data_IF_809954323731
#
_entry.id   IF_809954323731
#
_cell.length_a   1.000
_cell.length_b   1.000
_cell.length_c   1.000
_cell.angle_alpha   90.00
_cell.angle_beta   90.00
_cell.angle_gamma   90.00
#
_symmetry.space_group_name_H-M   'P 1'
#
loop_
_entity.id
_entity.type
_entity.pdbx_description
1 polymer ?
#
# COMPACT_ATOMS: atom_id res chain seq x y z
N UNK A 1 -13.11 -12.07 48.92
CA UNK A 1 -13.29 -10.85 48.36
C UNK A 1 -12.67 -10.11 47.46
N UNK A 2 -12.56 -10.83 46.03
CA UNK A 2 -11.61 -10.39 45.25
C UNK A 2 -12.34 -9.05 43.72
N UNK A 3 -11.52 -8.29 43.69
CA UNK A 3 -12.16 -7.05 42.91
C UNK A 3 -11.56 -7.81 41.74
N UNK A 4 -12.87 -6.92 40.71
CA UNK A 4 -12.86 -7.30 39.29
C UNK A 4 -12.24 -6.11 39.01
N UNK A 5 -11.24 -5.98 38.15
CA UNK A 5 -10.86 -5.31 37.18
C UNK A 5 -10.90 -6.02 35.47
N UNK A 6 -12.12 -5.50 35.30
CA UNK A 6 -12.13 -5.82 34.02
C UNK A 6 -11.24 -4.65 33.01
N UNK A 7 -10.25 -5.41 32.80
CA UNK A 7 -9.25 -4.48 31.20
C UNK A 7 -10.60 -4.49 30.83
N UNK A 8 -11.17 -3.40 29.90
CA UNK A 8 -11.65 -3.25 28.27
C UNK A 8 -10.39 -1.91 28.22
N UNK A 9 -9.40 -2.93 27.16
CA UNK A 9 -8.98 -1.44 26.30
C UNK A 9 -7.55 -2.42 25.83
N UNK A 10 -7.58 -3.72 25.27
CA UNK A 10 -6.87 -4.08 24.42
C UNK A 10 -6.91 -4.21 22.86
N UNK A 11 -6.44 -3.29 22.36
CA UNK A 11 -6.90 -3.55 20.70
C UNK A 11 -7.24 -2.56 19.74
N UNK A 12 -6.48 -1.13 20.14
CA UNK A 12 -6.39 -0.09 19.49
C UNK A 12 -5.38 -0.22 18.19
N UNK A 13 -5.30 -0.95 17.23
CA UNK A 13 -3.93 -1.17 16.44
C UNK A 13 -3.37 0.31 15.70
N UNK A 14 -2.39 0.46 15.90
CA UNK A 14 -1.60 1.80 15.12
C UNK A 14 -1.92 2.25 14.07
N UNK A 15 -2.79 3.31 13.60
CA UNK A 15 -3.49 3.95 12.88
C UNK A 15 -2.53 4.75 12.09
N UNK A 16 -1.26 5.35 12.30
CA UNK A 16 -0.59 6.27 11.35
C UNK A 16 0.73 5.11 10.96
N UNK A 17 1.74 5.29 9.90
CA UNK A 17 2.59 4.77 9.57
C UNK A 17 3.81 6.26 9.28
N UNK A 18 4.76 5.68 10.32
CA UNK A 18 5.56 7.73 10.20
C UNK A 18 4.90 8.62 9.57
N UNK A 19 3.72 8.96 10.92
CA UNK A 19 3.24 9.84 11.07
C UNK A 19 2.03 10.34 10.12
N UNK A 20 2.03 9.50 9.13
CA UNK A 20 0.94 9.40 8.07
C UNK A 20 -0.21 8.39 8.54
N UNK A 21 -1.21 8.72 8.18
CA UNK A 21 -3.10 8.13 8.72
C UNK A 21 -2.81 7.49 7.61
N UNK A 22 -2.88 5.90 8.03
CA UNK A 22 -4.02 4.72 7.19
C UNK A 22 -4.90 5.28 6.54
N UNK A 23 -5.41 5.14 5.71
CA UNK A 23 -6.91 5.05 4.81
C UNK A 23 -7.62 4.00 5.99
N UNK A 24 -8.73 4.93 6.25
CA UNK A 24 -9.63 3.95 7.02
C UNK A 24 -10.22 2.80 6.42
N UNK A 25 -10.64 2.42 5.22
CA UNK A 25 -10.50 1.39 3.89
C UNK A 25 -9.60 0.46 4.81
N UNK A 26 -8.43 1.02 4.12
CA UNK A 26 -7.19 -0.21 4.64
C UNK A 26 -7.32 -0.57 5.79
N UNK A 27 -7.63 -0.10 6.75
CA UNK A 27 -7.79 -0.27 8.18
C UNK A 27 -8.79 -1.15 8.47
N UNK A 28 -9.80 -1.10 7.75
CA UNK A 28 -10.86 -2.19 7.98
C UNK A 28 -11.03 -2.83 7.22
N UNK A 29 -10.58 -3.68 5.84
CA UNK A 29 -9.70 -4.01 4.91
C UNK A 29 -8.45 -5.19 5.56
N UNK A 30 -7.73 -4.86 6.68
CA UNK A 30 -6.84 -5.47 7.30
C UNK A 30 -7.67 -6.24 8.35
N UNK A 31 -8.64 -5.03 9.75
CA UNK A 31 -9.53 -5.95 10.63
C UNK A 31 -10.07 -6.64 10.30
N UNK A 32 -10.79 -6.89 9.13
CA UNK A 32 -11.78 -8.03 8.60
C UNK A 32 -11.23 -9.48 7.64
N UNK A 33 -9.49 -9.11 7.69
CA UNK A 33 -8.83 -10.00 6.76
C UNK A 33 -8.83 -10.21 5.64
N UNK A 34 -9.57 -9.26 4.97
CA UNK A 34 -9.58 -8.68 3.23
C UNK A 34 -8.78 -8.30 2.71
N UNK A 35 -7.55 -7.65 3.52
CA UNK A 35 -6.58 -6.99 2.49
C UNK A 35 -5.37 -8.03 2.92
N UNK A 36 -5.22 -8.90 1.75
CA UNK A 36 -4.76 -10.13 1.39
C UNK A 36 -4.60 -10.09 -0.11
N UNK A 37 -3.23 -11.01 -0.61
CA UNK A 37 -3.31 -11.41 -2.10
C UNK A 37 -4.74 -12.02 -2.44
N UNK A 38 -5.24 -10.76 -3.31
CA UNK A 38 -6.24 -11.09 -4.06
C UNK A 38 -6.71 -12.22 -5.34
N UNK A 39 -5.09 -12.15 -5.68
CA UNK A 39 -4.80 -13.46 -6.65
C UNK A 39 -4.30 -12.60 -8.07
N UNK A 40 -3.71 -13.01 -8.46
CA UNK A 40 -3.09 -12.73 -10.22
C UNK A 40 -4.13 -12.12 -11.01
N UNK A 41 -5.12 -12.58 -11.61
CA UNK A 41 -6.54 -12.58 -12.40
C UNK A 41 -6.48 -10.92 -11.73
N UNK A 42 -6.68 -10.54 -10.33
CA UNK A 42 -7.04 -8.97 -9.71
C UNK A 42 -6.03 -8.29 -9.96
N UNK A 43 -5.22 -8.58 -9.57
CA UNK A 43 -3.78 -7.66 -10.00
C UNK A 43 -3.60 -7.59 -11.41
N UNK A 44 -3.66 -8.31 -12.45
CA UNK A 44 -3.10 -8.32 -13.55
C UNK A 44 -4.49 -7.60 -14.14
N UNK A 45 -5.58 -7.27 -13.89
CA UNK A 45 -6.74 -6.19 -14.13
C UNK A 45 -5.89 -4.98 -13.39
N UNK A 46 -5.77 -4.97 -12.26
CA UNK A 46 -5.27 -3.79 -11.91
C UNK A 46 -4.26 -2.38 -12.05
N UNK A 47 -3.20 -3.83 -12.59
CA UNK A 47 -2.15 -3.40 -12.69
C UNK A 47 -1.12 -3.92 -13.64
N UNK A 48 -1.23 -3.79 -15.02
CA UNK A 48 -1.32 -5.27 -16.25
C UNK A 48 0.36 -4.90 -16.75
N UNK A 49 0.99 -3.94 -16.12
CA UNK A 49 2.28 -4.14 -16.38
C UNK A 49 3.19 -4.27 -15.31
N UNK A 50 2.86 -5.27 -14.29
CA UNK A 50 3.42 -5.50 -13.03
C UNK A 50 3.88 -6.86 -12.97
N UNK A 51 5.27 -7.29 -13.04
CA UNK A 51 4.97 -8.85 -13.75
C UNK A 51 5.56 -9.83 -12.14
N UNK A 52 5.91 -8.91 -11.00
CA UNK A 52 5.99 -9.53 -9.74
C UNK A 52 5.38 -9.99 -8.47
N UNK A 53 5.24 -11.18 -8.13
CA UNK A 53 4.55 -11.58 -7.09
C UNK A 53 4.59 -10.58 -5.61
N UNK A 54 3.19 -10.29 -5.06
CA UNK A 54 3.23 -9.04 -4.23
C UNK A 54 2.84 -9.71 -2.80
N UNK A 55 3.96 -9.49 -1.84
CA UNK A 55 3.19 -9.84 -0.58
C UNK A 55 2.47 -8.17 -0.17
N UNK A 56 0.89 -8.76 0.14
CA UNK A 56 0.60 -7.72 0.78
C UNK A 56 0.55 -7.43 2.46
N UNK A 57 0.89 -6.23 3.04
CA UNK A 57 1.63 -5.80 4.10
C UNK A 57 0.17 -5.98 5.26
N UNK A 58 -0.13 -6.80 6.12
CA UNK A 58 -1.16 -7.10 7.02
C UNK A 58 -1.41 -6.02 8.35
N UNK A 59 -0.30 -5.14 8.46
CA UNK A 59 0.12 -4.88 9.81
C UNK A 59 1.06 -3.56 9.82
N UNK A 60 0.32 -2.38 10.81
CA UNK A 60 1.32 -1.07 10.32
C UNK A 60 2.08 -1.05 10.90
N UNK A 61 2.89 -2.28 11.87
CA UNK A 61 4.69 -2.48 11.83
C UNK A 61 5.15 -2.81 11.24
N UNK A 62 4.56 -3.86 10.35
CA UNK A 62 5.28 -4.36 9.14
C UNK A 62 5.10 -3.19 8.05
N UNK A 63 4.12 -2.70 8.09
CA UNK A 63 4.24 -1.33 7.12
C UNK A 63 5.27 -0.12 7.23
N UNK A 64 5.35 -0.26 8.47
CA UNK A 64 6.32 1.29 8.83
C UNK A 64 8.03 0.38 9.01
N UNK A 65 8.09 -1.00 9.11
CA UNK A 65 9.54 -1.50 9.02
C UNK A 65 9.57 -1.54 7.29
N UNK A 66 8.67 -2.02 6.57
CA UNK A 66 9.30 -1.77 5.45
C UNK A 66 9.38 -0.54 4.76
N UNK A 67 8.29 0.52 4.70
CA UNK A 67 8.12 2.40 4.70
C UNK A 67 9.52 2.49 5.31
N UNK A 68 10.34 2.39 6.50
CA UNK A 68 11.53 2.26 6.72
C UNK A 68 13.25 2.18 6.08
N UNK A 69 12.69 0.88 5.13
CA UNK A 69 13.72 0.66 4.08
C UNK A 69 13.63 1.92 2.85
N UNK A 70 12.99 2.39 2.20
CA UNK A 70 12.69 3.69 1.39
C UNK A 70 14.10 4.94 2.19
N UNK A 71 13.88 4.95 3.54
CA UNK A 71 15.16 6.28 4.01
C UNK A 71 16.14 5.82 3.77
N UNK A 72 16.76 4.54 3.83
CA UNK A 72 17.57 4.18 3.93
C UNK A 72 18.61 4.10 2.56
N UNK A 73 17.37 3.67 1.69
CA UNK A 73 17.31 3.57 0.07
C UNK A 73 17.91 5.06 -0.27
N UNK A 74 16.89 6.22 -0.10
CA UNK A 74 17.28 7.58 -0.18
C UNK A 74 17.66 8.09 0.28
N UNK A 75 18.46 8.18 1.29
CA UNK A 75 19.44 8.96 1.64
C UNK A 75 21.01 8.12 0.93
N UNK A 76 20.94 6.97 0.37
CA UNK A 76 22.28 6.90 -0.13
C UNK A 76 21.47 7.28 -1.89
N UNK A 77 22.91 7.99 -2.25
CA UNK A 77 23.18 8.58 -3.82
C UNK A 77 23.24 7.39 -4.90
N UNK A 78 23.23 6.47 -5.07
CA UNK A 78 23.08 5.68 -6.37
C UNK A 78 21.88 5.15 -6.00
N UNK A 79 21.43 4.32 -4.72
CA UNK A 79 19.75 4.35 -4.26
C UNK A 79 18.85 4.46 -5.10
N UNK A 80 19.05 6.15 -4.23
CA UNK A 80 17.97 6.92 -4.84
C UNK A 80 17.49 7.15 -6.14
N UNK A 81 18.71 6.85 -6.93
CA UNK A 81 18.47 7.52 -8.16
C UNK A 81 17.88 5.97 -8.52
N UNK A 82 18.77 4.86 -8.45
CA UNK A 82 18.75 3.90 -9.35
C UNK A 82 16.57 3.42 -8.91
N UNK A 83 16.27 3.84 -7.95
CA UNK A 83 14.84 3.92 -7.67
C UNK A 83 13.93 4.40 -7.54
N UNK A 84 14.52 5.76 -7.80
CA UNK A 84 13.66 7.04 -8.02
C UNK A 84 13.21 7.79 -6.80
N UNK A 85 14.10 7.65 -5.76
CA UNK A 85 12.97 7.96 -4.57
C UNK A 85 14.19 9.60 -3.89
N UNK A 86 13.34 10.33 -3.33
CA UNK A 86 13.94 11.31 -3.08
C UNK A 86 13.09 11.47 -1.89
N UNK A 87 14.15 12.16 -0.89
CA UNK A 87 13.69 12.63 0.43
C UNK A 87 13.83 13.97 0.21
N UNK A 88 12.89 14.69 1.09
CA UNK A 88 13.17 16.68 0.89
C UNK A 88 13.47 17.03 2.20
N UNK A 89 14.09 18.31 1.92
CA UNK A 89 14.61 18.46 3.51
C UNK A 89 13.95 20.14 3.41
N UNK A 90 12.76 20.07 4.18
CA UNK A 90 11.81 21.50 4.36
C UNK A 90 10.33 21.90 2.98
N UNK A 91 10.03 22.70 3.02
CA UNK A 91 9.32 23.43 2.36
C UNK A 91 9.44 23.41 0.63
N UNK A 92 10.38 23.18 -0.17
CA UNK A 92 10.39 23.10 -1.32
C UNK A 92 9.64 22.14 -2.31
N UNK A 93 8.99 23.07 -3.15
CA UNK A 93 8.04 22.38 -3.67
C UNK A 93 7.87 20.65 -4.46
N UNK A 94 6.94 20.22 -4.24
CA UNK A 94 6.57 18.77 -4.32
C UNK A 94 7.07 18.06 -5.38
N UNK A 95 7.87 17.30 -5.47
CA UNK A 95 8.51 16.61 -7.13
C UNK A 95 7.02 15.71 -7.39
N UNK A 96 6.90 15.61 -9.23
CA UNK A 96 6.05 14.66 -9.54
C UNK A 96 6.33 12.93 -9.60
N UNK A 97 5.53 12.15 -9.86
CA UNK A 97 6.14 11.16 -10.53
C UNK A 97 6.97 11.04 -12.05
N UNK A 98 8.30 10.68 -12.51
CA UNK A 98 8.26 9.21 -11.89
C UNK A 98 9.23 8.93 -10.50
N UNK A 99 9.42 10.15 -9.90
CA UNK A 99 9.93 10.01 -8.39
C UNK A 99 9.33 9.72 -7.18
N UNK A 100 9.38 8.96 -5.99
CA UNK A 100 8.16 8.95 -5.06
C UNK A 100 9.09 9.95 -3.78
N UNK A 101 8.56 10.93 -2.93
CA UNK A 101 8.72 11.09 -2.14
C UNK A 101 8.73 9.92 -0.89
N UNK A 102 9.79 10.15 -0.48
CA UNK A 102 9.62 8.97 0.52
C UNK A 102 9.20 9.01 2.28
N UNK A 103 9.18 10.49 2.60
CA UNK A 103 8.43 11.13 3.34
C UNK A 103 6.70 11.22 3.43
N UNK A 104 6.36 11.12 2.36
CA UNK A 104 5.00 11.33 1.59
C UNK A 104 4.37 9.70 1.30
N UNK A 105 5.05 8.89 1.80
CA UNK A 105 4.99 7.64 1.30
C UNK A 105 4.98 5.89 2.33
N UNK A 106 3.66 5.78 1.95
CA UNK A 106 3.82 4.16 3.25
C UNK A 106 3.37 2.78 1.91
N UNK A 107 4.36 1.83 2.22
CA UNK A 107 4.45 0.31 1.51
C UNK A 107 3.19 0.02 2.14
N UNK A 108 2.24 -0.67 1.21
CA UNK A 108 1.38 -1.61 1.35
C UNK A 108 0.91 -2.78 0.68
N UNK A 109 1.81 -3.33 -0.23
CA UNK A 109 2.78 -4.37 -0.36
C UNK A 109 4.18 -4.50 -1.02
N UNK A 110 4.77 -5.39 -1.04
CA UNK A 110 6.21 -5.41 -1.22
C UNK A 110 6.47 -7.02 -2.08
N UNK A 111 7.46 -7.45 -2.37
CA UNK A 111 7.64 -8.22 -3.30
C UNK A 111 7.92 -9.22 -2.63
N UNK A 112 7.14 -10.55 -3.44
CA UNK A 112 7.16 -12.15 -2.30
C UNK A 112 8.64 -12.62 -2.09
N UNK A 113 9.36 -12.24 -3.73
CA UNK A 113 10.41 -13.37 -3.25
C UNK A 113 11.89 -12.19 -3.06
N UNK A 114 12.83 -12.17 -2.52
CA UNK A 114 13.95 -11.43 -1.71
C UNK A 114 14.51 -11.51 -3.41
N UNK A 115 14.93 -10.35 -3.63
CA UNK A 115 15.70 -9.71 -4.88
C UNK A 115 14.83 -8.85 -5.69
N UNK A 116 13.65 -9.45 -5.61
CA UNK A 116 12.44 -8.32 -6.08
C UNK A 116 12.60 -7.07 -5.90
N UNK A 117 13.01 -5.69 -6.42
CA UNK A 117 13.16 -4.89 -5.78
C UNK A 117 11.95 -3.74 -6.10
N UNK A 118 10.71 -4.64 -6.09
CA UNK A 118 9.47 -4.22 -6.39
C UNK A 118 8.63 -3.79 -5.02
N UNK A 119 7.27 -3.05 -5.26
CA UNK A 119 6.50 -2.69 -4.36
C UNK A 119 5.65 -1.73 -4.83
N UNK A 120 4.38 -1.60 -3.89
CA UNK A 120 3.14 -0.85 -3.81
C UNK A 120 3.03 -0.05 -2.54
N UNK A 121 2.41 1.44 -3.25
CA UNK A 121 2.73 2.52 -1.98
C UNK A 121 1.73 3.33 -2.23
N UNK A 122 1.03 3.52 -1.44
CA UNK A 122 0.18 4.66 -0.48
C UNK A 122 1.21 6.26 -1.06
N UNK A 123 0.88 7.31 -1.59
CA UNK A 123 1.31 8.56 -2.23
C UNK A 123 0.28 9.39 -1.92
N UNK A 124 0.95 10.15 -0.34
CA UNK A 124 -0.15 11.31 -0.14
C UNK A 124 0.00 12.91 -0.75
N UNK A 125 1.15 13.02 -1.76
CA UNK A 125 1.29 14.09 -2.69
C UNK A 125 -0.12 14.64 -2.55
N UNK A 126 -1.07 14.48 -2.90
CA UNK A 126 -2.24 14.80 -3.49
C UNK A 126 -3.85 14.74 -2.75
N UNK A 127 -3.90 13.74 -1.59
CA UNK A 127 -4.82 13.58 -0.83
C UNK A 127 -4.29 12.89 0.54
N UNK A 128 -3.81 13.50 1.38
CA UNK A 128 -3.90 12.71 2.76
C UNK A 128 -4.97 11.53 3.29
N UNK A 129 -6.59 12.43 2.82
CA UNK A 129 -7.60 11.40 3.67
C UNK A 129 -7.89 9.68 2.61
N UNK A 130 -7.15 10.29 1.05
CA UNK A 130 -7.39 9.49 0.16
C UNK A 130 -6.56 9.25 -0.61
N UNK A 131 -5.25 8.83 0.11
CA UNK A 131 -4.25 8.56 -1.42
C UNK A 131 -4.23 7.84 -1.81
N UNK A 132 -3.37 8.48 -3.47
CA UNK A 132 -3.30 7.87 -4.47
C UNK A 132 -2.52 6.62 -4.40
N UNK A 133 -2.30 5.42 -5.17
CA UNK A 133 -1.78 4.12 -5.14
C UNK A 133 -0.98 4.12 -6.55
N UNK A 134 0.61 4.08 -6.26
CA UNK A 134 1.84 4.06 -6.67
C UNK A 134 2.23 2.16 -6.96
N UNK A 135 2.61 2.06 -7.55
CA UNK A 135 4.18 1.01 -7.89
C UNK A 135 5.15 0.97 -8.35
N UNK A 136 6.19 0.54 -8.15
CA UNK A 136 7.77 0.46 -8.69
C UNK A 136 7.62 0.13 -10.36
N UNK A 137 8.29 0.69 -11.26
CA UNK A 137 7.87 -0.16 -12.27
C UNK A 137 9.48 0.03 -13.12
N UNK A 138 9.39 -1.77 -13.19
CA UNK A 138 11.01 -1.38 -13.96
C UNK A 138 10.68 -2.31 -15.35
N UNK A 139 9.47 -2.77 -15.92
CA UNK A 139 8.88 -3.34 -16.64
C UNK A 139 8.64 -2.40 -18.32
N UNK A 140 8.31 -2.06 -17.99
CA UNK A 140 7.72 -0.31 -19.25
C UNK A 140 8.94 0.23 -19.84
N UNK A 141 9.93 0.50 -19.02
CA UNK A 141 10.80 1.49 -19.49
C UNK A 141 12.09 0.54 -19.01
N UNK A 142 12.34 -0.54 -20.11
CA UNK A 142 14.07 -1.35 -19.87
C UNK A 142 14.88 -0.53 -19.55
N UNK A 143 15.36 -1.23 -18.11
CA UNK A 143 16.24 -0.25 -17.28
C UNK A 143 16.55 0.46 -16.66
N UNK A 144 15.30 0.75 -16.63
CA UNK A 144 14.92 2.20 -15.81
C UNK A 144 13.88 1.85 -14.60
N UNK A 145 14.06 2.06 -13.29
CA UNK A 145 12.37 1.97 -11.87
C UNK A 145 12.20 3.66 -12.23
N UNK A 146 11.12 3.31 -12.26
CA UNK A 146 10.37 4.64 -11.88
C UNK A 146 9.24 4.33 -10.86
N UNK A 147 8.54 5.09 -10.40
CA UNK A 147 7.03 4.99 -9.77
C UNK A 147 5.96 5.72 -10.68
N UNK A 148 4.86 4.46 -10.83
CA UNK A 148 3.68 5.13 -11.95
C UNK A 148 2.28 4.88 -10.73
N UNK A 149 1.28 5.39 -11.11
CA UNK A 149 -0.23 5.79 -10.99
C UNK A 149 -0.74 4.70 -10.83
N UNK A 150 -1.07 3.42 -9.99
CA UNK A 150 -2.11 2.19 -10.50
C UNK A 150 -3.23 3.00 -10.48
N UNK A 151 -4.10 3.82 -9.34
CA UNK A 151 -4.88 3.93 -8.97
C UNK A 151 -4.99 5.59 -8.50
N UNK A 152 -6.02 6.36 -8.69
CA UNK A 152 -6.11 7.92 -8.80
C UNK A 152 -6.52 8.03 -6.97
N UNK A 153 -6.63 6.98 -6.05
CA UNK A 153 -7.13 6.62 -4.63
C UNK A 153 -7.15 5.24 -4.35
N UNK A 154 -6.78 5.34 -3.38
CA UNK A 154 -6.95 3.91 -2.05
C UNK A 154 -7.91 3.00 -2.61
N UNK A 155 -9.29 3.58 -2.40
CA UNK A 155 -10.63 3.27 -2.25
C UNK A 155 -10.90 2.82 -3.89
N UNK A 156 -10.05 3.61 -4.96
CA UNK A 156 -10.44 3.00 -6.36
C UNK A 156 -9.35 1.57 -6.84
N UNK A 157 -8.64 1.68 -6.24
CA UNK A 157 -7.06 0.37 -6.03
C UNK A 157 -8.35 -0.99 -5.18
N UNK A 158 -8.84 -0.81 -4.02
CA UNK A 158 -9.60 -1.79 -3.50
C UNK A 158 -10.55 -2.24 -4.01
N UNK A 159 -11.40 -1.75 -5.02
CA UNK A 159 -12.73 -1.55 -6.20
C UNK A 159 -12.31 -2.25 -7.34
N UNK A 160 -10.79 -1.72 -7.78
CA UNK A 160 -10.34 -2.78 -8.45
C UNK A 160 -9.75 -4.13 -8.18
N UNK A 161 -8.90 -4.22 -7.17
CA UNK A 161 -8.78 -5.16 -6.77
C UNK A 161 -10.27 -6.46 -6.08
N UNK A 162 -11.61 -5.91 -6.34
CA UNK A 162 -12.44 -6.45 -5.99
C UNK A 162 -12.99 -7.05 -4.94
N UNK A 163 -12.17 -6.01 -3.39
CA UNK A 163 -12.11 -5.89 -1.95
C UNK A 163 -12.80 -5.03 -1.43
N UNK A 164 -13.68 -3.77 -1.81
CA UNK A 164 -14.63 -3.15 -1.37
C UNK A 164 -15.96 -3.94 -1.18
N UNK A 165 -16.42 -4.79 -1.99
CA UNK A 165 -17.74 -5.71 -1.80
C UNK A 165 -17.55 -6.82 -0.43
N UNK A 166 -18.78 -6.71 0.13
CA UNK A 166 -18.99 -7.88 1.25
C UNK A 166 -19.34 -8.91 0.34
N UNK A 167 -18.40 -9.83 1.22
CA UNK A 167 -18.96 -11.26 1.00
C UNK A 167 -20.51 -11.68 1.03
N UNK A 168 -21.38 -11.91 0.04
CA UNK A 168 -22.65 -12.22 0.38
C UNK A 168 -23.43 -11.27 -1.21
N UNK A 169 -22.95 -10.31 -2.11
CA UNK A 169 -24.15 -10.08 -2.47
C UNK A 169 -24.04 -11.10 -3.90
N UNK A 170 -24.20 -12.17 -3.67
CA UNK A 170 -24.68 -12.97 -4.74
C UNK A 170 -26.12 -13.02 -4.98
N UNK A 171 -26.93 -13.14 -6.59
CA UNK A 171 -28.15 -12.55 -6.52
C UNK A 171 -28.97 -14.14 -6.09
N UNK A 172 -29.96 -14.34 -5.04
CA UNK A 172 -30.40 -15.66 -5.05
C UNK A 172 -30.98 -16.41 -6.21
N UNK A 173 -30.59 -17.75 -6.08
CA UNK A 173 -30.75 -18.33 -7.30
C UNK A 173 -32.35 -18.57 -7.12
N UNK A 174 -32.95 -18.79 -8.50
CA UNK A 174 -34.18 -18.77 -8.64
C UNK A 174 -35.03 -20.00 -7.85
N UNK A 175 -35.82 -19.96 -7.03
CA UNK A 175 -36.59 -20.92 -6.44
C UNK A 175 -36.99 -22.40 -7.13
N UNK A 176 -35.97 -23.39 -6.80
CA UNK A 176 -36.48 -24.60 -7.61
C UNK A 176 -37.78 -25.06 -7.39
N UNK A 177 -38.13 -25.32 -8.54
CA UNK A 177 -39.47 -26.19 -8.69
C UNK A 177 -39.40 -27.41 -8.24
#
# INVERSE_FOLDING_TARGET
>A
MPWNHVLVGEGAGRRDVRGLVLPVLLIQLIETGRWKHPGEPALARAMPWFEDQLDFLTDAHEMERQSRALDRLADDEESSRLFRLVRRRGSEGSVDLPWLEVEHAILIAVSHYAGDDTAVALDYRVDPANPRVVGSDIWTVSGRYQWRTIAPTFAAFANALGLDEPAGGGPPGPPGR
#
